data_IF_686821359935
#
_entry.id   IF_686821359935
#
_cell.length_a   1.000
_cell.length_b   1.000
_cell.length_c   1.000
_cell.angle_alpha   90.00
_cell.angle_beta   90.00
_cell.angle_gamma   90.00
#
_symmetry.space_group_name_H-M   'P 1'
#
loop_
_entity.id
_entity.type
_entity.pdbx_description
1 polymer ?
#
# COMPACT_ATOMS: atom_id res chain seq x y z
N UNK A 1 18.91 -42.27 -5.36
CA UNK A 1 19.64 -41.76 -6.36
C UNK A 1 19.51 -40.08 -6.25
N UNK A 2 20.68 -39.45 -6.62
CA UNK A 2 20.78 -37.91 -6.28
C UNK A 2 20.39 -37.56 -7.94
N UNK A 3 19.43 -36.53 -7.81
CA UNK A 3 19.75 -35.51 -9.19
C UNK A 3 19.52 -33.72 -8.46
N UNK A 4 20.74 -33.23 -8.16
CA UNK A 4 21.47 -31.85 -8.18
C UNK A 4 20.74 -31.25 -9.63
N UNK A 5 20.21 -30.42 -9.13
CA UNK A 5 19.52 -29.21 -10.38
C UNK A 5 20.48 -28.38 -9.96
N UNK A 6 21.04 -27.43 -11.19
CA UNK A 6 21.92 -26.67 -11.17
C UNK A 6 21.36 -25.03 -11.63
N UNK A 7 21.00 -24.27 -11.23
CA UNK A 7 19.95 -23.45 -11.61
C UNK A 7 21.36 -22.10 -11.93
N UNK A 8 21.60 -22.07 -13.29
CA UNK A 8 22.55 -21.13 -13.86
C UNK A 8 21.87 -19.91 -13.45
N UNK A 9 22.70 -18.94 -12.66
CA UNK A 9 22.53 -17.32 -12.40
C UNK A 9 22.67 -16.85 -13.78
N UNK A 10 22.18 -16.04 -15.02
CA UNK A 10 22.08 -15.54 -15.86
C UNK A 10 22.03 -14.13 -15.48
N UNK A 11 23.23 -13.68 -14.99
CA UNK A 11 23.31 -12.13 -15.09
C UNK A 11 23.54 -11.42 -16.52
N UNK A 12 22.41 -10.72 -17.31
CA UNK A 12 22.56 -9.81 -18.05
C UNK A 12 22.89 -8.32 -17.47
N UNK A 13 24.19 -7.51 -17.79
CA UNK A 13 24.48 -6.82 -17.13
C UNK A 13 24.65 -5.99 -18.75
N UNK A 14 23.93 -4.94 -19.04
CA UNK A 14 23.85 -4.06 -20.24
C UNK A 14 24.38 -2.51 -19.24
N UNK A 15 25.32 -2.42 -19.88
CA UNK A 15 25.92 -0.71 -19.84
C UNK A 15 26.61 -0.66 -21.01
N UNK A 16 25.62 0.38 -21.51
CA UNK A 16 26.12 0.93 -22.62
C UNK A 16 25.35 2.52 -22.64
N UNK A 17 25.72 3.58 -22.54
CA UNK A 17 27.23 4.40 -23.06
C UNK A 17 26.82 5.27 -24.19
N UNK A 18 26.83 6.01 -23.80
CA UNK A 18 26.85 7.17 -25.08
C UNK A 18 26.66 8.73 -24.79
N UNK A 19 28.34 8.85 -24.29
CA UNK A 19 28.86 10.03 -24.64
C UNK A 19 29.05 10.33 -26.03
N UNK A 20 28.37 11.88 -25.78
CA UNK A 20 28.93 12.32 -27.33
C UNK A 20 28.40 13.87 -27.43
N UNK A 21 29.25 14.55 -27.40
CA UNK A 21 28.83 16.38 -28.02
C UNK A 21 28.76 17.50 -27.15
N UNK A 22 30.20 17.16 -27.77
CA UNK A 22 31.05 18.62 -27.90
C UNK A 22 30.54 20.09 -27.77
N UNK A 23 30.59 21.07 -27.26
CA UNK A 23 31.18 22.78 -27.84
C UNK A 23 30.67 23.83 -27.45
N UNK A 24 31.74 24.73 -26.85
CA UNK A 24 31.70 25.84 -26.51
C UNK A 24 30.91 26.55 -25.30
N UNK A 25 32.31 27.08 -24.68
CA UNK A 25 32.57 28.13 -24.49
C UNK A 25 31.95 29.38 -23.88
N UNK A 26 32.66 29.86 -22.87
CA UNK A 26 32.90 31.33 -22.13
C UNK A 26 31.72 31.66 -21.12
N UNK A 27 32.36 31.99 -19.74
CA UNK A 27 32.08 33.39 -19.04
C UNK A 27 30.69 33.58 -18.45
N UNK A 28 30.95 33.34 -16.98
CA UNK A 28 31.20 34.18 -15.78
C UNK A 28 30.21 34.57 -14.53
N UNK A 29 30.75 34.25 -13.38
CA UNK A 29 30.26 34.24 -12.16
C UNK A 29 28.62 34.43 -11.54
N UNK A 30 27.87 33.67 -10.92
CA UNK A 30 27.94 34.55 -9.64
C UNK A 30 26.71 33.30 -8.84
N UNK A 31 27.50 33.15 -7.54
CA UNK A 31 26.71 32.13 -6.47
C UNK A 31 25.01 32.60 -6.42
N UNK A 32 24.31 31.32 -6.98
CA UNK A 32 23.02 31.27 -6.46
C UNK A 32 22.92 29.65 -5.68
N UNK A 33 22.80 30.18 -4.78
CA UNK A 33 22.40 28.78 -3.63
C UNK A 33 20.93 28.37 -4.03
N UNK A 34 20.81 27.76 -4.90
CA UNK A 34 19.52 26.90 -5.72
C UNK A 34 18.81 25.42 -3.96
N UNK A 35 18.51 26.05 -3.27
CA UNK A 35 17.81 24.83 -2.38
C UNK A 35 16.74 24.42 -3.42
N UNK A 36 17.06 23.14 -4.07
CA UNK A 36 15.96 22.22 -4.56
C UNK A 36 14.81 22.11 -3.65
N UNK A 37 13.75 22.59 -3.71
CA UNK A 37 12.72 22.11 -2.66
C UNK A 37 12.03 21.11 -3.89
N UNK A 38 12.38 19.98 -3.37
CA UNK A 38 11.07 19.29 -3.85
C UNK A 38 9.82 19.42 -4.06
N UNK A 39 9.39 19.70 -5.31
CA UNK A 39 7.42 20.00 -5.35
C UNK A 39 6.92 18.54 -4.59
N UNK A 40 6.21 19.16 -3.44
CA UNK A 40 5.36 17.98 -2.33
C UNK A 40 4.39 17.28 -3.54
N UNK A 41 4.02 17.69 -4.36
CA UNK A 41 2.95 17.13 -5.28
C UNK A 41 3.70 16.15 -6.05
N UNK A 42 4.98 16.11 -6.27
CA UNK A 42 5.77 15.34 -7.28
C UNK A 42 6.24 13.81 -6.24
N UNK A 43 6.01 13.91 -5.08
CA UNK A 43 6.77 13.12 -3.88
C UNK A 43 5.47 12.06 -3.47
N UNK A 44 4.40 12.96 -3.74
CA UNK A 44 2.74 12.64 -3.22
C UNK A 44 2.64 11.31 -4.46
N UNK A 45 2.64 11.80 -6.27
CA UNK A 45 2.39 10.66 -7.01
C UNK A 45 3.64 10.00 -7.51
N UNK A 46 4.83 10.20 -7.16
CA UNK A 46 5.98 8.97 -6.49
C UNK A 46 5.41 7.98 -6.04
N UNK A 47 5.03 8.14 -5.03
CA UNK A 47 4.32 7.65 -3.88
C UNK A 47 3.18 6.52 -4.21
N UNK A 48 2.24 7.30 -4.86
CA UNK A 48 0.51 6.71 -4.98
C UNK A 48 1.03 5.92 -6.64
N UNK A 49 2.01 5.68 -7.32
CA UNK A 49 2.52 5.43 -8.30
C UNK A 49 2.88 3.64 -7.54
N UNK A 50 3.44 3.95 -6.30
CA UNK A 50 4.24 2.24 -5.57
C UNK A 50 3.11 1.75 -4.53
N UNK A 51 1.37 2.18 -4.24
CA UNK A 51 1.00 1.70 -3.77
C UNK A 51 -0.07 0.35 -4.20
N UNK A 52 -0.20 0.52 -5.56
CA UNK A 52 -0.83 -0.52 -6.28
C UNK A 52 -2.17 0.12 -6.70
N UNK A 53 -3.57 -0.55 -7.08
CA UNK A 53 -4.61 -0.24 -7.38
C UNK A 53 -5.70 -1.77 -6.88
N UNK A 54 -5.04 -2.18 -5.90
CA UNK A 54 -6.01 -2.98 -5.33
C UNK A 54 -6.55 -2.39 -3.97
N UNK A 55 -7.57 -2.43 -2.94
CA UNK A 55 -7.59 -2.08 -1.81
C UNK A 55 -7.73 -3.73 -1.22
N UNK A 56 -7.42 -3.97 -0.27
CA UNK A 56 -7.44 -5.31 0.38
C UNK A 56 -8.02 -4.93 1.99
N UNK A 57 -9.18 -5.56 2.29
CA UNK A 57 -9.76 -5.84 3.39
C UNK A 57 -9.92 -6.71 3.76
N UNK A 58 -9.12 -6.74 5.27
CA UNK A 58 -9.70 -8.21 5.97
C UNK A 58 -10.33 -8.08 7.09
N UNK A 59 -11.57 -8.63 7.18
CA UNK A 59 -12.74 -8.94 8.20
C UNK A 59 -12.80 -10.46 8.15
N UNK A 60 -13.92 -10.49 9.32
CA UNK A 60 -14.11 -12.52 9.79
C UNK A 60 -15.52 -12.51 9.44
N UNK A 61 -16.25 -11.29 8.62
CA UNK A 61 -17.73 -11.71 8.40
C UNK A 61 -17.94 -10.59 7.11
N UNK A 62 -19.51 -10.07 6.41
CA UNK A 62 -19.62 -9.89 5.68
C UNK A 62 -20.27 -8.38 6.16
N UNK A 63 -20.67 -8.52 7.70
CA UNK A 63 -21.21 -7.27 8.00
C UNK A 63 -20.50 -5.81 7.12
N UNK A 64 -19.03 -5.77 6.96
CA UNK A 64 -18.77 -4.27 7.23
C UNK A 64 -18.92 -4.36 5.23
N UNK A 65 -18.38 -5.43 4.88
CA UNK A 65 -18.68 -5.38 3.42
C UNK A 65 -20.18 -4.89 3.09
N UNK A 66 -21.55 -5.59 3.65
CA UNK A 66 -22.91 -5.20 2.84
C UNK A 66 -22.79 -3.41 3.33
N UNK A 67 -22.32 -3.15 5.03
CA UNK A 67 -22.40 -1.51 4.97
C UNK A 67 -21.62 -0.92 3.54
N UNK A 68 -20.21 -1.26 3.30
CA UNK A 68 -19.68 -0.29 2.46
C UNK A 68 -20.81 -0.68 1.14
N UNK A 69 -20.95 -1.63 0.49
CA UNK A 69 -21.84 -1.56 -0.77
C UNK A 69 -23.10 -1.41 -0.81
N UNK A 70 -23.84 -0.93 0.83
CA UNK A 70 -25.11 -0.34 0.72
C UNK A 70 -24.69 1.40 0.80
N UNK A 71 -23.73 1.84 1.36
CA UNK A 71 -23.61 3.34 1.74
C UNK A 71 -22.53 4.04 1.03
N UNK A 72 -21.13 3.03 0.70
CA UNK A 72 -20.10 3.87 0.27
C UNK A 72 -20.08 4.47 -1.57
N UNK A 73 -20.20 5.77 -1.76
CA UNK A 73 -20.80 6.49 -3.10
C UNK A 73 -19.89 5.80 -4.21
N UNK A 74 -20.37 5.39 -5.18
CA UNK A 74 -19.42 4.50 -5.88
C UNK A 74 -19.12 3.22 -6.17
N UNK A 75 -19.01 2.23 -5.09
CA UNK A 75 -18.74 1.19 -5.09
C UNK A 75 -19.90 0.45 -6.03
N UNK A 76 -18.93 -0.18 -6.84
CA UNK A 76 -20.04 -1.71 -7.50
C UNK A 76 -19.47 -3.10 -7.06
N UNK A 77 -20.51 -3.75 -6.91
CA UNK A 77 -20.26 -5.13 -6.39
C UNK A 77 -19.77 -6.09 -8.11
N UNK A 78 -18.78 -6.71 -8.04
CA UNK A 78 -18.00 -7.48 -9.01
C UNK A 78 -18.54 -9.09 -8.91
N UNK A 79 -18.69 -9.51 -7.64
CA UNK A 79 -18.25 -11.07 -7.58
C UNK A 79 -18.58 -11.02 -5.50
N UNK A 80 -18.90 -12.52 -4.90
CA UNK A 80 -18.98 -12.42 -3.77
C UNK A 80 -17.74 -11.97 -2.72
N UNK A 81 -16.34 -11.49 -3.80
CA UNK A 81 -15.13 -11.46 -3.02
C UNK A 81 -14.47 -9.78 -3.78
N UNK A 82 -15.03 -9.43 -4.68
CA UNK A 82 -14.68 -8.52 -5.33
C UNK A 82 -15.99 -7.30 -5.50
N UNK A 83 -15.11 -6.32 -5.37
CA UNK A 83 -15.40 -5.23 -6.15
C UNK A 83 -14.71 -3.84 -6.68
N UNK A 84 -15.22 -2.93 -6.91
CA UNK A 84 -14.19 -1.45 -7.36
C UNK A 84 -15.02 -0.11 -6.97
N UNK A 85 -14.18 0.72 -7.27
CA UNK A 85 -13.90 2.03 -6.58
C UNK A 85 -13.32 2.75 -7.50
N UNK A 86 -14.63 3.06 -9.02
CA UNK A 86 -13.66 4.00 -9.71
C UNK A 86 -12.50 2.38 -10.20
N UNK A 87 -11.34 3.43 -10.09
CA UNK A 87 -10.11 2.76 -10.85
C UNK A 87 -9.53 1.28 -9.83
N UNK A 88 -9.81 1.32 -8.81
CA UNK A 88 -9.69 0.53 -7.76
C UNK A 88 -10.22 -0.37 -7.37
N UNK A 89 -9.57 -1.73 -7.73
CA UNK A 89 -10.08 -2.63 -6.93
C UNK A 89 -10.17 -3.14 -6.12
N UNK A 90 -11.56 -3.28 -5.14
CA UNK A 90 -11.88 -4.07 -3.63
C UNK A 90 -11.50 -5.79 -3.63
N UNK A 91 -11.11 -5.90 -2.76
CA UNK A 91 -10.89 -7.06 -2.10
C UNK A 91 -11.20 -7.48 -1.43
N UNK A 92 -12.45 -8.36 -0.95
CA UNK A 92 -12.88 -8.83 0.26
C UNK A 92 -12.32 -10.43 0.75
N UNK A 93 -11.12 -10.22 1.77
CA UNK A 93 -10.39 -11.15 2.73
C UNK A 93 -11.27 -11.53 3.84
N UNK A 94 -12.55 -12.61 3.75
CA UNK A 94 -13.05 -12.47 4.55
C UNK A 94 -13.01 -14.11 5.29
N UNK A 95 -12.88 -14.17 6.55
CA UNK A 95 -12.04 -15.24 7.25
C UNK A 95 -12.73 -15.37 8.90
N UNK A 96 -13.64 -16.44 8.59
CA UNK A 96 -14.66 -16.74 9.84
C UNK A 96 -13.22 -16.89 11.44
N UNK A 97 -14.29 -16.36 12.26
CA UNK A 97 -13.48 -16.02 13.36
C UNK A 97 -13.53 -17.22 14.44
N UNK A 98 -13.64 -17.91 13.86
CA UNK A 98 -13.73 -19.65 14.86
C UNK A 98 -12.17 -20.07 15.46
N UNK A 99 -12.60 -20.35 16.55
CA UNK A 99 -10.78 -20.64 16.85
C UNK A 99 -9.40 -19.81 16.67
N UNK A 100 -10.00 -18.61 16.77
CA UNK A 100 -9.32 -17.15 16.56
C UNK A 100 -8.55 -17.18 15.17
N UNK A 101 -9.51 -18.10 13.62
CA UNK A 101 -8.73 -18.15 12.33
C UNK A 101 -8.77 -16.76 12.40
N UNK A 102 -9.05 -15.41 11.90
CA UNK A 102 -9.22 -14.34 11.50
C UNK A 102 -8.00 -14.08 12.16
N UNK A 103 -7.45 -13.87 13.32
CA UNK A 103 -6.31 -12.88 14.01
C UNK A 103 -5.55 -13.67 13.90
N UNK A 104 -5.46 -14.83 13.80
CA UNK A 104 -4.27 -15.92 13.16
C UNK A 104 -4.13 -15.58 11.55
N UNK A 105 -5.02 -15.64 10.84
CA UNK A 105 -4.46 -14.98 9.35
C UNK A 105 -4.41 -13.83 9.45
N UNK A 106 -4.76 -12.99 10.00
CA UNK A 106 -4.11 -11.53 10.07
C UNK A 106 -2.74 -11.41 10.54
N UNK A 107 -2.64 -11.93 11.78
CA UNK A 107 -1.02 -12.00 12.21
C UNK A 107 -0.16 -12.47 10.87
N UNK A 108 -0.08 -13.83 10.73
CA UNK A 108 0.50 -13.98 9.16
C UNK A 108 0.56 -13.59 8.31
N UNK A 109 -0.53 -13.00 7.77
CA UNK A 109 -0.08 -12.11 6.45
C UNK A 109 0.49 -10.91 6.83
N UNK A 110 0.12 -10.21 8.15
CA UNK A 110 0.95 -8.63 8.46
C UNK A 110 2.28 -8.94 8.32
N UNK A 111 3.13 -10.19 9.03
CA UNK A 111 4.22 -10.49 9.28
C UNK A 111 5.29 -10.36 7.93
N UNK A 112 4.47 -10.91 6.85
CA UNK A 112 4.97 -10.62 5.08
C UNK A 112 4.29 -9.46 4.46
N UNK A 113 4.20 -8.60 5.11
CA UNK A 113 3.03 -6.82 4.36
C UNK A 113 4.31 -6.62 3.85
N UNK A 114 5.67 -5.99 4.65
CA UNK A 114 7.29 -5.48 3.88
C UNK A 114 7.38 -6.00 2.91
N UNK A 115 7.67 -7.26 3.02
CA UNK A 115 8.10 -7.89 1.42
C UNK A 115 7.00 -8.42 0.45
N UNK A 116 5.56 -7.87 0.55
CA UNK A 116 4.21 -8.34 -0.40
C UNK A 116 4.58 -7.68 -1.59
N UNK A 117 3.94 -7.77 -2.93
CA UNK A 117 4.12 -6.62 -3.88
C UNK A 117 3.06 -5.45 -3.67
N UNK A 118 3.03 -4.38 -4.02
CA UNK A 118 2.04 -3.89 -3.97
C UNK A 118 0.63 -3.89 -3.68
N UNK A 119 -0.10 -4.74 -4.75
CA UNK A 119 -1.21 -5.23 -4.73
C UNK A 119 -1.71 -6.22 -4.15
N UNK A 120 -0.72 -7.03 -3.07
CA UNK A 120 -0.94 -8.04 -1.86
C UNK A 120 -1.10 -7.53 -0.57
N UNK A 121 -0.45 -6.37 -0.40
CA UNK A 121 -0.97 -5.90 1.07
C UNK A 121 -2.29 -5.81 1.80
N UNK A 122 -1.98 -5.85 2.99
CA UNK A 122 -3.00 -5.49 3.47
C UNK A 122 -3.25 -3.69 3.90
N UNK A 123 -4.42 -3.12 3.18
CA UNK A 123 -4.64 -1.99 3.39
C UNK A 123 -5.41 -1.45 4.59
N UNK A 124 -6.65 -1.93 4.82
CA UNK A 124 -7.46 -2.32 5.98
C UNK A 124 -8.13 -3.65 6.49
N UNK A 125 -7.94 -3.74 7.67
CA UNK A 125 -8.28 -5.00 8.71
C UNK A 125 -9.04 -4.46 9.40
N UNK A 126 -9.95 -4.59 10.13
CA UNK A 126 -11.05 -4.81 11.09
C UNK A 126 -9.89 -5.58 12.53
N UNK A 127 -10.75 -5.00 13.60
CA UNK A 127 -10.16 -5.59 15.17
C UNK A 127 -11.32 -5.36 15.28
N UNK A 128 -11.79 -5.83 16.77
CA UNK A 128 -12.63 -5.92 17.79
C UNK A 128 -11.50 -5.26 18.98
N UNK A 129 -12.60 -4.67 20.15
CA UNK A 129 -11.72 -3.54 21.10
C UNK A 129 -11.33 -4.46 22.25
N UNK A 130 -11.44 -6.06 22.12
CA UNK A 130 -10.37 -6.51 23.13
C UNK A 130 -9.55 -7.06 22.66
N UNK A 131 -9.24 -7.02 21.49
CA UNK A 131 -7.49 -7.34 20.85
C UNK A 131 -6.71 -6.23 20.24
N UNK A 132 -7.49 -4.80 19.95
CA UNK A 132 -7.31 -3.90 19.17
C UNK A 132 -5.56 -3.23 19.84
N UNK A 133 -5.55 -3.18 21.06
CA UNK A 133 -4.36 -2.89 21.76
C UNK A 133 -2.94 -3.27 20.79
N UNK A 134 -3.43 -4.50 20.24
CA UNK A 134 -2.43 -5.84 19.82
C UNK A 134 -1.28 -5.07 18.15
N UNK A 135 -2.41 -3.86 17.78
CA UNK A 135 -1.80 -3.18 16.29
C UNK A 135 -1.69 -2.20 16.44
N UNK A 136 -2.32 -1.42 17.87
CA UNK A 136 -2.16 0.40 17.86
C UNK A 136 -0.90 0.52 17.95
N UNK A 137 -0.55 1.80 17.71
CA UNK A 137 1.36 2.16 17.43
C UNK A 137 1.98 1.48 17.05
N UNK A 138 1.88 0.21 15.90
CA UNK A 138 2.62 -0.48 15.36
C UNK A 138 3.61 -0.40 14.46
N UNK A 139 4.21 -1.13 13.76
CA UNK A 139 4.78 -0.81 12.06
C UNK A 139 3.63 -1.46 11.21
N UNK A 140 2.59 -2.03 11.70
CA UNK A 140 1.43 -2.34 10.87
C UNK A 140 0.44 -1.64 10.65
N UNK A 141 -0.07 0.04 11.60
CA UNK A 141 -0.93 0.51 11.24
C UNK A 141 -0.54 2.17 10.93
N UNK A 142 -0.96 2.76 10.29
CA UNK A 142 -0.52 4.47 10.09
C UNK A 142 -1.40 5.26 10.87
N UNK A 143 -0.91 6.69 11.42
CA UNK A 143 -1.80 7.64 11.79
C UNK A 143 -3.24 7.89 10.76
N UNK A 144 -4.10 8.15 11.62
CA UNK A 144 -4.97 8.16 11.09
C UNK A 144 -4.90 9.77 9.90
N UNK A 145 -4.24 10.79 10.59
CA UNK A 145 -3.36 12.23 10.37
C UNK A 145 -3.01 12.04 9.02
N UNK A 146 -2.18 10.90 8.79
CA UNK A 146 -1.68 10.29 7.25
C UNK A 146 -2.55 10.40 6.05
N UNK A 147 -4.05 9.59 6.07
CA UNK A 147 -5.11 9.68 5.51
C UNK A 147 -5.53 11.02 5.76
N UNK A 148 -5.03 11.87 5.98
CA UNK A 148 -6.05 13.34 5.63
C UNK A 148 -6.87 13.67 6.92
N UNK A 149 -7.25 13.08 7.93
CA UNK A 149 -8.01 12.78 8.35
C UNK A 149 -7.89 13.69 9.73
N UNK A 150 -8.70 15.26 9.98
CA UNK A 150 -8.11 16.20 10.64
C UNK A 150 -8.76 15.92 11.96
N UNK A 151 -7.82 16.52 13.20
CA UNK A 151 -8.70 16.79 14.35
C UNK A 151 -10.38 17.93 14.51
N UNK A 152 -10.56 18.30 13.78
CA UNK A 152 -11.60 18.56 13.58
C UNK A 152 -12.51 17.86 12.86
N UNK A 153 -12.39 16.59 12.10
CA UNK A 153 -13.22 15.44 11.47
C UNK A 153 -13.63 14.55 12.92
N UNK A 154 -12.51 14.38 13.65
CA UNK A 154 -12.59 13.75 14.88
C UNK A 154 -13.34 14.13 16.01
N UNK A 155 -13.36 15.32 16.21
CA UNK A 155 -14.17 16.21 17.17
C UNK A 155 -15.83 15.89 16.86
N UNK A 156 -15.95 15.52 15.72
CA UNK A 156 -17.43 15.17 16.03
C UNK A 156 -17.98 14.09 16.30
N UNK A 157 -17.00 13.51 16.45
CA UNK A 157 -17.36 11.76 17.23
C UNK A 157 -17.03 11.95 18.72
N UNK A 158 -17.07 10.25 19.30
CA UNK A 158 -17.33 9.85 20.73
C UNK A 158 -16.21 10.31 21.48
#
# INVERSE_FOLDING_TARGET
MKKKIVSTLLCATMLAGMLAGCGGKTTDSTTGDTTSSADPVTEAAEQAADEGKVLNIYCWNEEFKSRITAHYPGYEEVDATHGKIGDVDVVWNITPNDDNAYQNNLDQTLLNQESAAADDKIDLFLVEADYALKYVDTEYTLPISDLGITDEDLSKQY
#
